data_IF_152170922908
#
_entry.id   IF_152170922908
#
_cell.length_a   1.000
_cell.length_b   1.000
_cell.length_c   1.000
_cell.angle_alpha   90.00
_cell.angle_beta   90.00
_cell.angle_gamma   90.00
#
_symmetry.space_group_name_H-M   'P 1'
#
loop_
_entity.id
_entity.type
_entity.pdbx_description
1 polymer ?
#
# COMPACT_ATOMS: atom_id res chain seq x y z
N UNK A 1 -11.85 4.78 3.19
CA UNK A 1 -11.14 5.50 1.85
C UNK A 1 -11.64 4.12 0.46
N UNK A 2 -11.59 4.71 -0.79
CA UNK A 2 -11.86 3.88 -1.75
C UNK A 2 -10.48 3.42 -2.48
N UNK A 3 -9.73 2.58 -1.75
CA UNK A 3 -8.74 2.18 -2.83
C UNK A 3 -9.07 0.90 -3.46
N UNK A 4 -8.28 1.20 -4.89
CA UNK A 4 -8.79 -0.36 -6.10
C UNK A 4 -7.42 -1.05 -5.79
N UNK A 5 -8.11 -2.27 -5.97
CA UNK A 5 -6.80 -3.44 -6.31
C UNK A 5 -6.25 -3.96 -7.60
N UNK A 6 -5.45 -4.29 -7.72
CA UNK A 6 -5.01 -5.48 -8.86
C UNK A 6 -4.33 -6.53 -8.30
N UNK A 7 -4.29 -7.42 -9.16
CA UNK A 7 -3.11 -8.63 -8.71
C UNK A 7 -2.30 -8.78 -9.86
N UNK A 8 -0.63 -9.31 -9.84
CA UNK A 8 0.04 -9.89 -10.54
C UNK A 8 -0.67 -11.24 -11.49
N UNK A 9 -0.39 -11.69 -12.45
CA UNK A 9 -0.14 -13.35 -12.88
C UNK A 9 -0.12 -14.00 -12.02
N UNK A 10 0.18 -14.05 -11.73
CA UNK A 10 1.15 -15.41 -10.36
C UNK A 10 0.80 -15.08 -8.89
N UNK A 11 -0.62 -14.35 -8.73
CA UNK A 11 -0.97 -14.14 -7.35
C UNK A 11 0.02 -14.11 -6.37
N UNK A 12 1.05 -13.83 -6.29
CA UNK A 12 1.96 -13.19 -5.08
C UNK A 12 2.19 -11.83 -4.76
N UNK A 13 1.81 -10.55 -5.78
CA UNK A 13 1.92 -9.36 -5.59
C UNK A 13 0.80 -8.73 -5.78
N UNK A 14 0.13 -8.15 -5.01
CA UNK A 14 -0.95 -7.03 -5.21
C UNK A 14 -0.43 -5.74 -4.93
N UNK A 15 -1.23 -4.69 -5.83
CA UNK A 15 -1.18 -3.33 -5.97
C UNK A 15 -2.20 -2.89 -5.55
N UNK A 16 -2.53 -2.17 -4.15
CA UNK A 16 -3.23 -1.34 -4.09
C UNK A 16 -3.08 0.29 -4.19
N UNK A 17 -4.12 0.84 -5.24
CA UNK A 17 -4.09 1.99 -6.06
C UNK A 17 -5.11 2.65 -5.20
N UNK A 18 -4.49 4.45 -4.91
CA UNK A 18 -5.47 4.93 -4.08
C UNK A 18 -5.15 6.37 -5.19
N UNK A 19 -6.50 7.14 -5.64
CA UNK A 19 -6.69 8.37 -5.90
C UNK A 19 -6.38 9.70 -5.17
N UNK A 20 -6.20 9.68 -3.80
CA UNK A 20 -6.16 10.70 -2.51
C UNK A 20 -4.79 10.34 -2.11
N UNK A 21 -4.27 11.37 -1.90
CA UNK A 21 -3.19 10.88 -0.71
C UNK A 21 -4.00 11.17 0.46
N UNK A 22 -3.11 9.82 1.91
CA UNK A 22 -3.95 9.53 2.57
C UNK A 22 -3.83 10.69 3.74
N UNK A 23 -5.04 11.26 4.95
CA UNK A 23 -4.70 12.80 5.28
C UNK A 23 -4.22 12.31 6.10
N UNK A 24 -2.84 12.76 7.21
CA UNK A 24 -2.61 12.50 8.20
C UNK A 24 -1.46 10.88 8.33
N UNK A 25 -0.66 10.75 6.92
CA UNK A 25 -0.17 9.50 6.71
C UNK A 25 -0.52 8.36 6.21
N UNK A 26 -1.56 8.09 7.19
CA UNK A 26 -1.97 6.99 7.17
C UNK A 26 -3.26 6.36 6.18
N UNK A 27 -2.86 5.25 5.01
CA UNK A 27 -3.52 4.24 4.66
C UNK A 27 -4.39 3.65 5.37
N UNK A 28 -5.42 3.12 5.99
CA UNK A 28 -6.05 1.84 6.00
C UNK A 28 -6.72 1.62 4.64
N UNK A 29 -6.11 0.21 5.03
CA UNK A 29 -6.15 -1.30 3.55
C UNK A 29 -7.06 -2.00 4.48
N UNK A 30 -8.37 -2.67 4.08
CA UNK A 30 -9.11 -3.40 4.44
C UNK A 30 -8.59 -4.61 3.81
N UNK A 31 -7.80 -4.71 2.85
CA UNK A 31 -7.75 -6.28 2.24
C UNK A 31 -6.40 -5.87 1.30
N UNK A 32 -5.17 -6.61 1.50
CA UNK A 32 -5.17 -8.12 2.05
C UNK A 32 -4.59 -7.89 2.85
N UNK A 33 -5.23 -9.09 4.08
CA UNK A 33 -4.18 -9.63 5.27
C UNK A 33 -2.09 -9.27 4.84
N UNK A 34 -1.58 -8.81 5.87
CA UNK A 34 -0.04 -8.67 5.35
C UNK A 34 0.25 -9.41 6.52
N UNK A 35 1.66 -10.51 6.39
CA UNK A 35 2.60 -11.28 7.22
C UNK A 35 4.10 -10.74 7.40
N UNK A 36 4.52 -11.20 8.62
CA UNK A 36 5.72 -10.07 8.60
C UNK A 36 6.89 -10.45 7.42
N UNK A 37 6.00 -11.31 6.64
CA UNK A 37 7.58 -11.46 5.31
C UNK A 37 7.26 -11.05 3.88
N UNK A 38 5.63 -9.82 4.56
CA UNK A 38 5.22 -9.29 3.20
C UNK A 38 5.76 -7.59 3.60
N UNK A 39 6.18 -7.50 1.98
CA UNK A 39 6.94 -6.09 1.61
C UNK A 39 6.09 -5.11 0.89
N UNK A 40 5.82 -3.79 1.41
CA UNK A 40 5.37 -2.83 1.20
C UNK A 40 6.10 -1.81 0.36
N UNK A 41 5.90 -1.34 -1.02
CA UNK A 41 6.41 -0.51 -1.45
C UNK A 41 5.85 0.59 -2.14
N UNK A 42 6.16 1.82 -2.32
CA UNK A 42 5.70 2.65 -3.07
C UNK A 42 6.24 2.70 -4.54
N UNK A 43 5.34 2.75 -5.41
CA UNK A 43 5.75 2.84 -7.04
C UNK A 43 6.20 4.50 -6.69
N UNK A 44 7.32 3.87 -7.82
CA UNK A 44 8.18 5.28 -8.35
C UNK A 44 8.64 5.89 -7.29
N UNK A 45 8.92 5.21 -6.14
CA UNK A 45 9.80 5.45 -5.03
C UNK A 45 10.30 3.98 -4.75
N UNK A 46 11.70 3.67 -4.53
CA UNK A 46 12.31 2.30 -4.25
C UNK A 46 12.12 2.89 -3.03
N UNK A 47 11.47 2.94 -1.82
CA UNK A 47 11.15 3.46 -0.55
C UNK A 47 10.44 2.11 0.20
N UNK A 48 10.66 1.07 0.99
CA UNK A 48 9.96 0.40 1.83
C UNK A 48 9.35 1.21 3.24
N UNK A 49 7.81 1.08 2.89
CA UNK A 49 6.94 1.69 3.87
C UNK A 49 6.66 0.80 5.30
N UNK A 50 7.02 1.69 6.26
CA UNK A 50 6.50 1.30 7.43
C UNK A 50 4.52 0.98 7.47
N UNK A 51 4.25 -0.41 7.94
CA UNK A 51 3.18 -0.63 7.66
C UNK A 51 2.69 -1.88 9.05
N UNK A 52 1.38 -1.99 9.22
CA UNK A 52 0.90 -2.67 10.78
C UNK A 52 -0.39 -3.31 10.69
N UNK A 53 -0.40 -4.05 10.21
CA UNK A 53 -1.08 -5.27 10.43
C UNK A 53 -1.90 -5.56 11.97
N UNK A 54 -3.29 -5.17 11.88
CA UNK A 54 -4.29 -6.16 12.40
C UNK A 54 -4.90 -7.33 11.94
N UNK A 55 -5.88 -7.55 12.95
CA UNK A 55 -6.97 -8.90 12.34
C UNK A 55 -7.80 -8.30 11.30
N UNK A 56 -8.65 -7.05 11.32
CA UNK A 56 -9.28 -6.81 9.98
C UNK A 56 -8.55 -5.78 9.31
N UNK A 57 -7.80 -4.71 9.56
CA UNK A 57 -7.19 -3.89 8.78
C UNK A 57 -5.68 -3.78 8.63
N UNK A 58 -4.93 -3.18 7.69
CA UNK A 58 -3.51 -3.09 7.36
C UNK A 58 -3.47 -1.45 7.41
N UNK A 59 -2.47 -0.68 8.12
CA UNK A 59 -2.18 0.61 8.17
C UNK A 59 -0.97 0.48 7.28
N UNK A 60 -0.95 1.55 6.29
CA UNK A 60 0.39 1.94 5.95
C UNK A 60 0.84 3.52 5.76
N UNK A 61 1.87 3.74 6.28
CA UNK A 61 2.13 4.65 6.45
C UNK A 61 3.05 5.24 5.85
N UNK A 62 2.54 6.62 5.18
CA UNK A 62 2.86 7.35 3.53
C UNK A 62 4.30 8.01 4.04
N UNK A 63 5.15 8.49 3.21
CA UNK A 63 5.91 9.47 3.50
C UNK A 63 5.52 10.81 3.27
N UNK A 64 5.87 11.81 3.61
CA UNK A 64 5.46 13.56 3.29
C UNK A 64 5.03 13.75 2.18
N UNK A 65 3.97 14.16 1.77
CA UNK A 65 3.31 14.43 0.19
C UNK A 65 4.41 14.89 -0.55
N UNK A 66 4.96 16.06 0.34
CA UNK A 66 5.97 17.38 -0.39
C UNK A 66 7.56 16.32 -1.13
N UNK A 67 7.70 14.79 -0.65
CA UNK A 67 8.33 14.19 -1.36
C UNK A 67 7.98 13.47 -2.43
N UNK A 68 6.80 13.73 -2.34
CA UNK A 68 6.18 12.83 -3.80
C UNK A 68 5.50 13.78 -4.93
N UNK A 69 6.41 13.84 -6.28
CA UNK A 69 6.34 14.37 -7.38
C UNK A 69 4.62 14.21 -7.95
N UNK A 70 3.80 12.71 -7.66
CA UNK A 70 2.67 12.35 -8.29
C UNK A 70 1.84 13.17 -7.37
N UNK A 71 0.55 13.59 -8.15
CA UNK A 71 -0.95 14.26 -7.31
C UNK A 71 -2.45 13.47 -8.35
N UNK A 72 -1.60 12.70 -8.80
CA UNK A 72 -3.23 11.65 -9.44
C UNK A 72 -3.41 10.69 -8.51
N UNK A 73 -2.57 9.82 -8.38
CA UNK A 73 -2.74 8.61 -8.45
C UNK A 73 -1.27 8.21 -7.67
N UNK A 74 -1.54 7.27 -6.81
CA UNK A 74 -0.41 6.27 -5.69
C UNK A 74 -0.38 4.99 -5.58
N UNK A 75 0.42 3.60 -5.99
CA UNK A 75 0.68 2.45 -6.26
C UNK A 75 1.14 2.07 -5.14
N UNK A 76 0.94 1.60 -4.18
CA UNK A 76 1.37 0.98 -3.15
C UNK A 76 2.05 -0.69 -3.74
N UNK A 77 2.90 -1.37 -4.34
CA UNK A 77 3.16 -2.92 -4.54
C UNK A 77 3.30 -3.44 -3.12
N UNK A 78 3.13 -4.65 -2.95
CA UNK A 78 2.46 -5.70 -1.49
C UNK A 78 2.88 -7.14 -2.36
N UNK A 79 4.26 -7.23 -1.72
CA UNK A 79 4.66 -8.34 -2.15
C UNK A 79 4.57 -9.47 -0.82
N UNK A 80 4.29 -10.96 -1.14
CA UNK A 80 4.06 -12.14 0.09
C UNK A 80 3.00 -11.85 0.23
N UNK A 81 2.24 -12.00 0.18
CA UNK A 81 0.25 -11.47 0.72
C UNK A 81 0.15 -12.93 0.90
N UNK A 82 -0.64 -12.97 1.94
CA UNK A 82 -1.40 -14.02 2.54
C UNK A 82 -2.85 -13.82 1.56
N UNK A 83 -3.08 -15.03 0.50
CA UNK A 83 -4.17 -14.58 -0.24
C UNK A 83 -5.14 -15.95 0.20
#
# INVERSE_FOLDING_TARGET
YYCRYTQNKNGSVVYAITLSWPQGRNLILGSPSLSDDSTVTLLGQDQELEWRASDKETLVIFPDKETVRTDWAWVIKITNVLN
#
